data_IF_034204969347
#
_entry.id   IF_034204969347
#
_cell.length_a   1.000
_cell.length_b   1.000
_cell.length_c   1.000
_cell.angle_alpha   90.00
_cell.angle_beta   90.00
_cell.angle_gamma   90.00
#
_symmetry.space_group_name_H-M   'P 1'
#
loop_
_entity.id
_entity.type
_entity.pdbx_description
1 polymer ?
#
# COMPACT_ATOMS: atom_id res chain seq x y z
N UNK A 1 -48.10 36.96 -45.90
CA UNK A 1 -47.58 36.03 -45.69
C UNK A 1 -47.35 36.53 -44.49
N UNK A 2 -47.84 35.90 -43.48
CA UNK A 2 -47.12 34.99 -41.55
C UNK A 2 -47.18 36.40 -40.74
N UNK A 3 -48.33 36.77 -40.34
CA UNK A 3 -48.38 35.92 -38.86
C UNK A 3 -47.50 37.28 -38.07
N UNK A 4 -48.15 37.94 -37.15
CA UNK A 4 -47.83 38.18 -35.70
C UNK A 4 -46.50 37.78 -34.63
N UNK A 5 -45.82 38.93 -34.83
CA UNK A 5 -45.18 39.27 -32.92
C UNK A 5 -45.41 38.59 -32.02
N UNK A 6 -44.84 37.52 -31.60
CA UNK A 6 -44.64 37.59 -30.38
C UNK A 6 -42.50 37.19 -30.42
N UNK A 7 -42.01 38.13 -29.43
CA UNK A 7 -41.71 38.10 -28.24
C UNK A 7 -40.45 38.84 -27.83
N UNK A 8 -40.86 40.14 -26.77
CA UNK A 8 -40.45 40.62 -25.72
C UNK A 8 -38.88 39.70 -25.83
N UNK A 9 -37.50 40.85 -25.94
CA UNK A 9 -36.70 40.24 -25.07
C UNK A 9 -37.19 40.31 -23.27
N UNK A 10 -37.21 38.91 -22.67
CA UNK A 10 -37.05 38.37 -21.19
C UNK A 10 -35.86 39.14 -20.96
N UNK A 11 -35.79 39.49 -20.29
CA UNK A 11 -33.96 40.25 -19.48
C UNK A 11 -33.98 38.76 -18.98
N UNK A 12 -32.87 37.88 -19.59
CA UNK A 12 -32.37 36.60 -18.66
C UNK A 12 -31.75 37.48 -17.56
N UNK A 13 -32.47 37.11 -16.48
CA UNK A 13 -32.04 36.94 -14.99
C UNK A 13 -31.27 35.50 -15.14
N UNK A 14 -30.42 35.90 -15.38
CA UNK A 14 -29.26 34.43 -14.71
C UNK A 14 -29.73 34.14 -13.30
N UNK A 15 -30.53 33.74 -12.45
CA UNK A 15 -30.53 33.22 -11.58
C UNK A 15 -29.61 31.89 -11.74
N UNK A 16 -28.13 32.32 -11.10
CA UNK A 16 -27.49 31.45 -10.88
C UNK A 16 -27.97 30.91 -9.62
N UNK A 17 -28.80 30.04 -9.56
CA UNK A 17 -28.90 28.94 -8.64
C UNK A 17 -28.02 28.38 -8.72
N UNK A 18 -27.07 28.54 -7.25
CA UNK A 18 -25.70 27.80 -7.26
C UNK A 18 -25.38 26.52 -6.98
N UNK A 19 -25.41 26.04 -7.90
CA UNK A 19 -25.40 24.40 -7.88
C UNK A 19 -24.23 23.93 -7.93
N UNK A 20 -22.93 24.63 -7.69
CA UNK A 20 -21.77 24.17 -7.41
C UNK A 20 -21.54 24.07 -5.57
N UNK A 21 -22.40 24.53 -4.92
CA UNK A 21 -22.81 24.38 -3.67
C UNK A 21 -23.01 23.28 -3.22
N UNK A 22 -24.64 22.95 -4.30
CA UNK A 22 -25.47 21.89 -3.59
C UNK A 22 -24.44 20.69 -4.06
N UNK A 23 -23.89 20.53 -5.01
CA UNK A 23 -22.87 19.05 -5.80
C UNK A 23 -21.53 19.01 -4.72
N UNK A 24 -20.91 19.64 -3.88
CA UNK A 24 -20.08 20.43 -3.24
C UNK A 24 -20.53 19.43 -1.48
N UNK A 25 -21.87 19.54 -1.55
CA UNK A 25 -22.35 19.13 -0.20
C UNK A 25 -22.50 17.70 -0.81
N UNK A 26 -23.08 17.07 -1.69
CA UNK A 26 -23.39 15.86 -2.12
C UNK A 26 -22.13 14.97 -1.74
N UNK A 27 -20.97 15.40 -2.33
CA UNK A 27 -19.92 15.17 -2.28
C UNK A 27 -19.63 14.99 -1.14
N UNK A 28 -19.53 15.46 -0.50
CA UNK A 28 -19.00 15.83 1.17
C UNK A 28 -19.30 14.56 2.16
N UNK A 29 -20.73 14.40 1.83
CA UNK A 29 -22.15 13.58 2.22
C UNK A 29 -21.15 12.08 1.99
N UNK A 30 -21.01 11.47 0.89
CA UNK A 30 -20.58 10.13 0.32
C UNK A 30 -19.15 10.24 0.76
N UNK A 31 -18.64 11.04 0.87
CA UNK A 31 -16.95 10.80 1.29
C UNK A 31 -17.37 10.31 2.89
N UNK A 32 -18.22 11.46 3.60
CA UNK A 32 -18.67 10.94 5.24
C UNK A 32 -18.93 9.54 5.50
N UNK A 33 -20.12 9.05 4.55
CA UNK A 33 -20.97 8.00 4.75
C UNK A 33 -20.16 7.22 4.34
N UNK A 34 -18.94 6.96 3.84
CA UNK A 34 -18.00 5.91 2.68
C UNK A 34 -16.61 5.62 3.14
N UNK A 35 -16.34 6.66 3.55
CA UNK A 35 -14.41 6.29 4.76
C UNK A 35 -14.83 7.06 5.71
N UNK A 36 -15.95 7.27 6.39
CA UNK A 36 -16.39 7.79 7.97
C UNK A 36 -15.70 9.30 7.96
N UNK A 37 -15.77 10.26 9.44
CA UNK A 37 -14.97 11.40 9.67
C UNK A 37 -13.18 10.87 9.71
N UNK A 38 -13.05 11.41 8.54
CA UNK A 38 -11.04 11.47 8.79
C UNK A 38 -11.26 12.79 10.06
N UNK A 39 -11.83 12.17 11.31
CA UNK A 39 -11.11 12.92 12.20
C UNK A 39 -9.86 12.55 11.92
N UNK A 40 -9.24 13.97 12.77
CA UNK A 40 -7.88 13.84 12.76
C UNK A 40 -7.31 13.89 14.20
N UNK A 41 -7.83 12.43 14.60
CA UNK A 41 -7.24 11.45 15.26
C UNK A 41 -6.39 10.58 14.00
N UNK A 42 -5.70 10.57 13.13
CA UNK A 42 -4.69 9.87 13.52
C UNK A 42 -4.35 9.42 14.91
N UNK A 43 -5.02 8.23 14.94
CA UNK A 43 -4.45 7.46 16.01
C UNK A 43 -3.28 7.09 16.01
N UNK A 44 -2.80 7.57 17.51
CA UNK A 44 -1.04 6.76 17.54
C UNK A 44 -1.94 5.03 16.88
N UNK A 45 -1.35 4.84 16.02
CA UNK A 45 -1.14 3.32 15.79
C UNK A 45 0.36 3.59 16.92
N UNK A 46 0.18 3.28 18.04
CA UNK A 46 1.63 2.34 18.42
C UNK A 46 0.96 0.88 17.54
N UNK A 47 1.81 1.40 16.70
CA UNK A 47 2.58 -0.01 16.17
C UNK A 47 3.20 -0.27 17.18
N UNK A 48 2.48 -1.69 18.09
CA UNK A 48 2.71 -2.55 18.94
C UNK A 48 4.40 -3.08 18.18
N UNK A 49 5.11 -2.30 18.31
CA UNK A 49 7.03 -2.96 17.83
C UNK A 49 6.99 -4.18 18.41
N UNK A 50 6.20 -5.43 18.26
CA UNK A 50 6.58 -6.87 18.45
C UNK A 50 7.87 -7.24 18.03
N UNK A 51 8.65 -6.39 19.23
CA UNK A 51 9.63 -6.47 19.65
C UNK A 51 10.43 -8.08 18.57
N UNK A 52 10.61 -8.24 17.50
CA UNK A 52 11.14 -9.37 16.85
C UNK A 52 12.39 -10.07 17.03
N UNK A 53 12.05 -11.32 17.96
CA UNK A 53 12.65 -11.91 18.62
C UNK A 53 14.52 -11.52 17.80
N UNK A 54 15.29 -11.79 18.83
CA UNK A 54 17.11 -12.01 18.38
C UNK A 54 17.20 -12.89 17.73
N UNK A 55 17.21 -12.74 16.31
CA UNK A 55 17.61 -14.04 16.18
C UNK A 55 18.72 -14.52 16.05
N UNK A 56 19.46 -16.16 16.58
CA UNK A 56 20.35 -16.73 16.81
C UNK A 56 21.17 -16.90 15.76
N UNK A 57 22.70 -16.95 15.66
CA UNK A 57 23.62 -17.67 14.28
C UNK A 57 22.87 -18.93 13.95
N UNK A 58 22.32 -19.86 14.93
CA UNK A 58 22.45 -20.93 14.89
C UNK A 58 20.79 -21.41 14.22
N UNK A 59 19.80 -19.95 14.40
CA UNK A 59 18.85 -19.95 13.68
C UNK A 59 19.08 -19.53 12.22
N UNK A 60 19.28 -18.65 11.84
CA UNK A 60 19.95 -18.37 10.94
C UNK A 60 20.74 -19.82 9.99
N UNK A 61 21.61 -20.26 9.88
CA UNK A 61 22.35 -21.24 9.83
C UNK A 61 21.25 -22.74 9.43
N UNK A 62 20.06 -22.95 10.59
CA UNK A 62 19.26 -23.73 10.32
C UNK A 62 17.94 -23.34 8.92
N UNK A 63 17.53 -22.16 9.25
CA UNK A 63 16.54 -21.53 8.29
C UNK A 63 17.21 -21.64 6.64
N UNK A 64 18.57 -21.33 6.47
CA UNK A 64 19.52 -21.40 5.23
C UNK A 64 19.40 -23.41 5.05
N UNK A 65 19.78 -23.91 6.03
CA UNK A 65 19.83 -25.31 5.61
C UNK A 65 18.70 -25.82 5.02
N UNK A 66 17.69 -25.03 5.21
CA UNK A 66 16.21 -26.01 5.36
C UNK A 66 16.13 -25.04 3.65
N UNK A 67 16.03 -24.22 3.37
CA UNK A 67 16.10 -23.63 2.28
C UNK A 67 17.23 -24.25 1.38
N UNK A 68 18.17 -24.44 1.32
CA UNK A 68 18.89 -25.12 0.74
C UNK A 68 18.51 -26.63 0.22
N UNK A 69 17.63 -27.55 1.13
CA UNK A 69 17.15 -28.52 0.77
C UNK A 69 15.67 -28.40 0.03
N UNK A 70 14.84 -27.38 0.70
CA UNK A 70 13.91 -27.41 -0.14
C UNK A 70 14.15 -27.00 -1.54
N UNK A 71 14.81 -26.03 -2.29
CA UNK A 71 15.23 -25.76 -3.24
C UNK A 71 16.01 -26.77 -4.40
N UNK A 72 16.77 -27.83 -3.60
CA UNK A 72 17.41 -28.81 -4.04
C UNK A 72 16.45 -29.77 -4.62
N UNK A 73 15.62 -29.89 -4.12
CA UNK A 73 14.23 -30.46 -4.78
C UNK A 73 13.22 -29.85 -5.73
N UNK A 74 13.82 -28.68 -6.05
CA UNK A 74 13.18 -28.18 -7.28
C UNK A 74 14.38 -28.45 -8.65
N UNK A 75 13.56 -28.74 -9.15
CA UNK A 75 14.29 -29.18 -10.74
C UNK A 75 14.37 -27.57 -11.56
N UNK A 76 13.80 -26.41 -11.16
CA UNK A 76 14.01 -25.20 -11.62
C UNK A 76 14.53 -24.26 -11.43
N UNK A 77 15.46 -24.28 -9.98
CA UNK A 77 16.06 -23.37 -9.32
C UNK A 77 17.38 -23.08 -10.14
N UNK A 78 17.84 -22.11 -10.59
CA UNK A 78 18.71 -21.54 -11.75
C UNK A 78 20.18 -21.85 -10.78
N UNK A 79 21.34 -21.90 -11.41
CA UNK A 79 22.35 -22.34 -10.89
C UNK A 79 23.16 -20.96 -10.21
N UNK A 80 22.48 -19.69 -10.48
CA UNK A 80 23.08 -18.45 -9.34
C UNK A 80 22.08 -18.16 -8.35
N UNK A 81 21.00 -18.99 -8.20
CA UNK A 81 20.80 -18.94 -7.09
C UNK A 81 21.54 -19.65 -6.02
N UNK A 82 21.82 -21.34 -6.45
CA UNK A 82 22.41 -22.48 -5.41
C UNK A 82 24.09 -21.63 -4.97
N UNK A 83 24.28 -20.59 -6.13
CA UNK A 83 25.81 -20.60 -5.43
C UNK A 83 25.59 -19.32 -4.64
N UNK A 84 24.25 -18.38 -5.03
CA UNK A 84 24.20 -17.43 -3.99
C UNK A 84 23.70 -17.87 -2.38
N UNK A 85 23.27 -18.95 -2.36
CA UNK A 85 22.86 -19.97 -1.06
C UNK A 85 24.36 -20.41 -0.57
N UNK A 86 25.33 -21.31 -1.58
CA UNK A 86 26.80 -21.45 -1.27
C UNK A 86 27.63 -20.54 -0.41
N UNK A 87 27.33 -18.89 -1.00
CA UNK A 87 28.17 -17.88 -0.86
C UNK A 87 27.25 -17.38 0.69
N UNK A 88 26.15 -17.40 1.14
CA UNK A 88 25.40 -17.15 2.08
C UNK A 88 26.27 -18.28 3.28
N UNK A 89 25.69 -19.11 3.11
CA UNK A 89 26.32 -20.36 4.14
C UNK A 89 27.87 -19.77 4.58
N UNK A 90 28.83 -19.61 3.87
CA UNK A 90 30.40 -19.26 3.95
C UNK A 90 29.93 -17.88 5.08
N UNK A 91 29.53 -16.92 4.54
CA UNK A 91 29.20 -15.93 5.51
C UNK A 91 29.12 -15.90 6.44
N UNK A 92 27.91 -16.66 7.09
CA UNK A 92 27.61 -17.23 8.08
C UNK A 92 28.79 -17.88 8.61
N UNK A 93 29.06 -18.64 8.29
CA UNK A 93 29.96 -19.02 8.92
C UNK A 93 31.10 -18.26 9.86
N UNK A 94 31.86 -17.70 8.70
CA UNK A 94 32.73 -16.79 8.98
C UNK A 94 32.39 -15.70 9.87
N UNK A 95 31.03 -15.52 10.00
CA UNK A 95 30.49 -14.52 11.31
C UNK A 95 30.50 -15.74 12.39
N UNK A 96 30.76 -17.10 12.68
CA UNK A 96 30.70 -17.66 13.78
C UNK A 96 31.70 -17.43 14.19
N UNK A 97 33.08 -18.05 13.39
CA UNK A 97 34.02 -17.72 13.69
C UNK A 97 34.49 -16.53 14.15
N UNK A 98 34.80 -15.42 13.42
CA UNK A 98 34.68 -14.52 13.95
C UNK A 98 34.32 -14.07 15.35
N UNK A 99 32.90 -14.79 15.94
CA UNK A 99 32.18 -14.18 17.22
C UNK A 99 32.91 -15.01 18.22
N UNK A 100 33.89 -16.28 18.24
CA UNK A 100 34.80 -17.20 19.59
C UNK A 100 36.08 -16.39 19.23
#
# INVERSE_FOLDING_TARGET
>A
MLLTSFLNPIEEIEEEEDMTTHENTILQEVIQEHLGFLSAKAEAEEEDKLERPLLTIQEARHALNTLIEYTEGLNGLGKSYSRALERLTTDIEALVISLR
#
